data_IF_333257474446
#
_entry.id   IF_333257474446
#
_cell.length_a   1.000
_cell.length_b   1.000
_cell.length_c   1.000
_cell.angle_alpha   90.00
_cell.angle_beta   90.00
_cell.angle_gamma   90.00
#
_symmetry.space_group_name_H-M   'P 1'
#
loop_
_entity.id
_entity.type
_entity.pdbx_description
1 polymer ?
#
# COMPACT_ATOMS: atom_id res chain seq x y z
N UNK A 1 28.97 13.49 4.04
CA UNK A 1 30.71 13.68 3.47
C UNK A 1 30.71 13.04 2.30
N UNK A 2 30.46 11.81 2.26
CA UNK A 2 30.66 10.75 0.92
C UNK A 2 29.28 11.35 -0.37
N UNK A 3 28.20 11.75 0.06
CA UNK A 3 27.13 12.33 -1.00
C UNK A 3 27.58 13.61 -1.53
N UNK A 4 28.31 14.23 -0.49
CA UNK A 4 28.55 15.74 -1.24
C UNK A 4 30.14 15.38 -2.34
N UNK A 5 30.53 14.79 -2.31
CA UNK A 5 32.11 14.27 -2.79
C UNK A 5 31.37 13.47 -4.18
N UNK A 6 30.55 12.60 -3.88
CA UNK A 6 29.90 12.36 -5.22
C UNK A 6 29.10 12.78 -6.35
N UNK A 7 28.59 14.35 -5.72
CA UNK A 7 28.23 15.42 -6.10
C UNK A 7 28.94 16.10 -6.98
N UNK A 8 29.88 16.44 -6.49
CA UNK A 8 30.77 17.24 -7.09
C UNK A 8 32.03 16.67 -7.77
N UNK A 9 31.71 15.61 -8.00
CA UNK A 9 32.60 14.85 -8.76
C UNK A 9 31.74 14.74 -10.57
N UNK A 10 30.38 14.77 -10.27
CA UNK A 10 29.92 14.79 -11.45
C UNK A 10 29.92 15.89 -12.03
N UNK A 11 29.96 16.00 -13.55
CA UNK A 11 30.13 16.96 -14.42
C UNK A 11 29.12 18.01 -14.61
N UNK A 12 28.68 19.28 -15.02
CA UNK A 12 27.72 20.12 -14.31
C UNK A 12 26.29 19.40 -15.38
N UNK A 13 26.39 18.88 -16.24
CA UNK A 13 25.39 18.09 -17.25
C UNK A 13 25.12 16.99 -16.32
N UNK A 14 25.74 16.32 -15.81
CA UNK A 14 25.77 14.52 -14.91
C UNK A 14 25.10 15.29 -13.92
N UNK A 15 25.32 16.39 -12.97
CA UNK A 15 24.47 16.94 -11.87
C UNK A 15 23.21 17.26 -12.48
N UNK A 16 23.00 17.90 -13.59
CA UNK A 16 21.38 18.14 -13.57
C UNK A 16 20.56 17.02 -14.36
N UNK A 17 21.24 16.16 -15.07
CA UNK A 17 20.29 14.88 -15.46
C UNK A 17 20.55 14.10 -13.93
N UNK A 18 21.36 14.14 -12.82
CA UNK A 18 20.72 13.33 -11.49
C UNK A 18 19.55 14.15 -11.04
N UNK A 19 19.74 15.50 -10.65
CA UNK A 19 18.65 16.19 -10.02
C UNK A 19 17.36 15.70 -10.56
N UNK A 20 17.33 16.13 -12.17
CA UNK A 20 15.65 15.61 -12.85
C UNK A 20 15.14 14.37 -12.27
N UNK A 21 16.52 13.26 -12.80
CA UNK A 21 15.61 12.21 -12.18
C UNK A 21 15.24 11.96 -10.85
N UNK A 22 15.49 12.59 -10.08
CA UNK A 22 15.28 12.37 -8.91
C UNK A 22 13.93 12.74 -8.88
N UNK A 23 14.02 14.01 -9.32
CA UNK A 23 12.85 15.09 -9.51
C UNK A 23 11.89 14.33 -9.79
N UNK A 24 11.79 13.75 -11.23
CA UNK A 24 10.76 12.66 -11.76
C UNK A 24 10.64 11.58 -10.86
N UNK A 25 11.49 10.95 -10.56
CA UNK A 25 11.45 9.85 -9.24
C UNK A 25 10.17 10.17 -7.84
N UNK A 26 10.32 11.40 -7.48
CA UNK A 26 9.95 11.78 -6.70
C UNK A 26 8.59 11.90 -6.89
N UNK A 27 8.06 12.77 -7.98
CA UNK A 27 6.97 12.76 -8.78
C UNK A 27 6.54 11.76 -9.12
N UNK A 28 6.59 10.62 -9.46
CA UNK A 28 5.91 9.93 -9.72
C UNK A 28 5.72 8.92 -8.61
N UNK A 29 6.50 8.69 -7.74
CA UNK A 29 6.10 8.34 -6.44
C UNK A 29 5.02 9.37 -5.44
N UNK A 30 5.00 10.86 -5.99
CA UNK A 30 4.15 11.56 -5.23
C UNK A 30 2.66 11.21 -5.59
N UNK A 31 2.80 10.94 -7.07
CA UNK A 31 1.13 10.98 -8.43
C UNK A 31 0.87 9.82 -7.66
N UNK A 32 2.06 8.66 -7.67
CA UNK A 32 1.09 7.04 -7.48
C UNK A 32 0.62 7.10 -5.49
N UNK A 33 0.82 8.12 -4.73
CA UNK A 33 0.52 7.79 -3.26
C UNK A 33 -0.43 8.69 -3.46
N UNK A 34 -0.40 9.88 -3.75
CA UNK A 34 -2.16 10.80 -4.03
C UNK A 34 -3.17 10.02 -4.51
N UNK A 35 -2.96 8.87 -5.43
CA UNK A 35 -3.82 8.18 -6.45
C UNK A 35 -4.66 7.12 -5.52
N UNK A 36 -3.57 6.72 -4.41
CA UNK A 36 -4.36 5.91 -3.48
C UNK A 36 -5.57 6.21 -2.98
N UNK A 37 -6.94 6.66 -3.33
CA UNK A 37 -7.98 6.91 -2.90
C UNK A 37 -8.78 5.91 -1.56
N UNK A 38 -8.80 5.61 -0.60
CA UNK A 38 -9.58 5.13 0.37
C UNK A 38 -11.37 5.34 -0.08
N UNK A 39 -11.90 4.24 -0.38
CA UNK A 39 -13.70 4.40 -0.66
C UNK A 39 -13.99 4.96 0.12
N UNK A 40 -14.93 5.73 0.28
CA UNK A 40 -16.00 5.89 1.04
C UNK A 40 -16.78 5.06 2.23
N UNK A 41 -16.65 4.65 3.39
CA UNK A 41 -17.13 3.22 4.25
C UNK A 41 -16.34 2.28 3.41
N UNK A 42 -15.30 2.64 3.51
CA UNK A 42 -14.09 1.68 3.58
C UNK A 42 -13.98 1.65 5.09
N UNK A 43 -13.52 0.44 5.89
CA UNK A 43 -13.15 -0.21 7.18
C UNK A 43 -11.87 0.61 7.85
N UNK A 44 -11.60 0.52 8.54
CA UNK A 44 -10.54 1.03 9.03
C UNK A 44 -8.72 1.16 8.15
N UNK A 45 -7.81 2.01 8.39
CA UNK A 45 -6.62 1.33 7.43
C UNK A 45 -5.78 1.15 9.02
N UNK A 46 -4.95 -0.13 8.31
CA UNK A 46 -4.09 -0.60 9.23
C UNK A 46 -3.01 0.38 9.19
N UNK A 47 -2.43 0.37 10.79
CA UNK A 47 -1.36 1.03 11.09
C UNK A 47 0.13 0.61 10.39
N UNK A 48 0.97 1.82 9.63
CA UNK A 48 2.41 0.87 9.71
C UNK A 48 2.95 0.49 8.24
N UNK A 49 1.80 1.41 7.37
CA UNK A 49 1.74 0.90 5.81
C UNK A 49 3.03 1.67 5.02
N UNK A 50 3.46 1.19 4.00
CA UNK A 50 4.63 1.83 3.70
C UNK A 50 3.55 2.49 1.89
N UNK A 51 4.13 3.79 1.76
CA UNK A 51 3.58 4.05 0.32
C UNK A 51 3.74 3.55 -0.49
N UNK A 52 4.48 2.70 -0.57
CA UNK A 52 4.17 2.25 -2.28
C UNK A 52 4.11 0.81 -2.62
N UNK A 53 4.44 -0.14 -1.23
CA UNK A 53 3.93 -1.71 -1.10
C UNK A 53 3.00 -2.05 0.06
N UNK A 54 2.35 -0.86 0.96
CA UNK A 54 1.79 -1.72 2.05
C UNK A 54 2.43 -2.00 3.19
N UNK A 55 1.49 -2.51 4.15
CA UNK A 55 2.09 -3.40 5.07
C UNK A 55 3.27 -4.37 4.99
N UNK A 56 4.14 -4.30 5.49
CA UNK A 56 5.30 -5.26 4.80
C UNK A 56 5.11 -6.90 5.38
N UNK A 57 4.54 -7.12 6.79
CA UNK A 57 3.86 -8.05 7.28
C UNK A 57 3.11 -8.72 6.31
N UNK A 58 2.44 -8.12 5.98
CA UNK A 58 1.58 -9.11 4.56
C UNK A 58 2.26 -9.59 3.83
N UNK A 59 3.63 -9.17 3.21
CA UNK A 59 4.45 -10.36 2.63
C UNK A 59 5.15 -10.95 3.54
N UNK A 60 5.65 -10.68 4.61
CA UNK A 60 6.60 -11.63 5.25
C UNK A 60 5.92 -12.74 6.28
N UNK A 61 5.00 -12.10 6.65
CA UNK A 61 3.79 -12.83 7.93
C UNK A 61 2.70 -12.47 7.55
N UNK A 62 1.74 -13.03 6.40
CA UNK A 62 0.87 -12.77 5.93
C UNK A 62 -0.40 -13.33 6.54
N UNK A 63 -0.80 -14.52 7.51
CA UNK A 63 -1.28 -15.33 8.43
C UNK A 63 -1.09 -14.23 9.73
N UNK A 64 -0.01 -14.29 10.46
CA UNK A 64 0.08 -13.54 11.83
C UNK A 64 -0.71 -11.79 11.25
N UNK A 65 -0.09 -11.31 10.17
CA UNK A 65 -0.64 -10.09 9.90
C UNK A 65 -1.96 -10.25 9.84
N UNK A 66 -2.65 -10.88 9.29
CA UNK A 66 -4.44 -10.81 9.24
C UNK A 66 -4.96 -11.40 10.27
N UNK A 67 -4.39 -11.81 11.37
CA UNK A 67 -4.86 -12.69 12.90
C UNK A 67 -4.66 -10.95 13.88
N UNK A 68 -3.73 -9.88 13.03
CA UNK A 68 -3.33 -9.32 14.49
C UNK A 68 -4.46 -8.25 14.09
N UNK A 69 -4.03 -7.84 12.21
CA UNK A 69 -5.49 -6.98 11.92
C UNK A 69 -6.51 -6.80 12.66
N UNK A 70 -7.17 -8.19 12.16
CA UNK A 70 -8.56 -8.58 12.59
C UNK A 70 -8.90 -8.42 13.80
N UNK A 71 -7.67 -8.35 14.89
CA UNK A 71 -7.91 -8.47 16.61
C UNK A 71 -7.84 -7.08 16.86
N UNK A 72 -6.98 -6.06 16.23
CA UNK A 72 -6.82 -4.55 16.39
C UNK A 72 -8.49 -3.69 15.75
N UNK A 73 -9.17 -4.29 14.72
CA UNK A 73 -10.07 -4.26 14.27
C UNK A 73 -11.03 -4.04 14.89
N UNK A 74 -12.31 -3.23 15.33
CA UNK A 74 -13.20 -3.35 15.86
C UNK A 74 -14.46 -4.28 15.52
N UNK A 75 -14.85 -4.63 14.43
CA UNK A 75 -15.90 -5.39 13.64
C UNK A 75 -14.95 -6.70 13.10
N UNK A 76 -13.76 -6.83 13.17
CA UNK A 76 -13.14 -7.72 12.44
C UNK A 76 -12.59 -7.49 11.10
N UNK A 77 -12.82 -6.07 10.78
CA UNK A 77 -12.84 -5.81 9.07
C UNK A 77 -12.26 -4.89 9.32
N UNK A 78 -10.98 -4.59 8.32
CA UNK A 78 -9.71 -3.93 8.22
C UNK A 78 -9.26 -3.71 6.17
N UNK A 79 -8.78 -2.20 5.92
CA UNK A 79 -8.53 -2.19 5.00
C UNK A 79 -7.17 -2.06 5.24
N UNK A 80 -6.24 -2.28 3.51
CA UNK A 80 -5.04 -2.50 3.31
C UNK A 80 -4.30 -1.85 2.05
N UNK A 81 -3.51 -1.70 1.63
CA UNK A 81 -2.69 -1.13 0.69
C UNK A 81 -2.38 -2.05 -0.27
N UNK A 82 -2.46 -2.89 -1.27
CA UNK A 82 -1.18 -3.55 -1.93
C UNK A 82 -1.14 -2.82 -3.34
N UNK A 83 0.31 -2.25 -3.37
CA UNK A 83 0.53 -1.55 -4.27
C UNK A 83 -0.81 -0.40 -4.81
N UNK A 84 -0.97 -0.31 -5.58
CA UNK A 84 -2.13 0.74 -6.00
C UNK A 84 -4.02 0.42 -5.80
N UNK A 85 -3.42 -0.57 -5.35
CA UNK A 85 -5.08 -1.57 -4.74
C UNK A 85 -5.43 -1.12 -3.30
N UNK A 86 -6.79 -1.01 -3.20
CA UNK A 86 -7.30 -1.10 -1.80
C UNK A 86 -7.26 -2.30 -1.80
N UNK A 87 -7.61 -3.14 -0.60
CA UNK A 87 -7.59 -4.67 -0.11
C UNK A 87 -8.28 -4.49 1.55
N UNK A 88 -9.60 -4.70 1.31
CA UNK A 88 -10.72 -5.24 2.54
C UNK A 88 -10.32 -6.42 3.01
N UNK A 89 -9.88 -6.66 4.42
CA UNK A 89 -9.47 -7.76 5.06
C UNK A 89 -11.07 -8.03 5.57
N UNK A 90 -11.39 -9.34 5.55
CA UNK A 90 -13.17 -9.45 5.93
C UNK A 90 -13.08 -10.44 6.97
N UNK A 91 -13.61 -10.45 8.75
CA UNK A 91 -13.31 -11.94 9.32
C UNK A 91 -14.91 -11.99 9.97
N UNK A 92 -15.18 -13.05 10.69
CA UNK A 92 -16.09 -13.53 11.22
C UNK A 92 -17.45 -13.79 9.84
N UNK A 93 -18.41 -14.73 10.76
CA UNK A 93 -19.69 -15.32 10.03
C UNK A 93 -19.83 -14.01 9.26
N UNK A 94 -20.31 -12.91 9.67
CA UNK A 94 -21.02 -11.41 8.77
C UNK A 94 -20.13 -11.18 7.84
N UNK A 95 -18.88 -11.33 7.68
CA UNK A 95 -17.43 -10.80 6.89
C UNK A 95 -17.66 -12.15 5.94
N UNK A 96 -18.02 -13.66 6.00
CA UNK A 96 -17.47 -14.67 4.88
C UNK A 96 -19.00 -14.84 4.42
N UNK A 97 -19.99 -14.37 4.96
CA UNK A 97 -20.88 -14.28 4.50
C UNK A 97 -21.16 -13.54 3.49
N UNK A 98 -20.85 -12.07 3.73
CA UNK A 98 -20.63 -11.10 2.92
C UNK A 98 -19.82 -11.38 1.25
N UNK A 99 -18.39 -11.88 1.76
CA UNK A 99 -18.21 -12.56 0.67
C UNK A 99 -18.46 -13.29 -0.24
N UNK A 100 -18.74 -14.63 0.40
CA UNK A 100 -19.07 -15.78 -0.44
C UNK A 100 -20.85 -15.43 -0.66
N UNK A 101 -21.74 -14.30 -0.33
CA UNK A 101 -22.93 -14.28 -1.08
C UNK A 101 -23.12 -12.97 -2.12
N UNK A 102 -22.31 -12.33 -2.26
CA UNK A 102 -21.87 -11.10 -2.97
C UNK A 102 -21.26 -11.64 -4.83
N UNK A 103 -22.38 -11.04 -5.53
CA UNK A 103 -22.35 -12.04 -6.39
C UNK A 103 -21.23 -11.08 -7.31
N UNK A 104 -20.40 -9.79 -7.05
CA UNK A 104 -19.07 -9.06 -7.16
C UNK A 104 -17.90 -9.77 -6.82
N UNK A 105 -18.50 -10.55 -6.25
CA UNK A 105 -17.18 -11.47 -5.18
C UNK A 105 -16.91 -12.86 -5.71
N UNK A 106 -18.18 -13.32 -6.55
CA UNK A 106 -18.28 -14.48 -6.82
C UNK A 106 -16.70 -15.59 -7.19
N UNK A 107 -16.28 -16.33 -6.59
CA UNK A 107 -14.99 -16.89 -7.16
C UNK A 107 -15.22 -18.25 -8.30
N UNK A 108 -16.26 -18.24 -8.71
CA UNK A 108 -16.67 -18.77 -9.88
C UNK A 108 -17.09 -17.84 -11.51
N UNK A 109 -16.97 -16.88 -11.34
CA UNK A 109 -17.24 -15.44 -12.35
C UNK A 109 -16.13 -15.36 -13.02
N UNK A 110 -14.87 -15.88 -12.88
CA UNK A 110 -13.84 -15.26 -13.11
C UNK A 110 -13.42 -15.93 -14.13
#
# INVERSE_FOLDING_TARGET
>A
MALTEAVQGLGTSQALLTVLSLALGIIAVYLYVAGRYLPEGAPPLVKGEWPLIGPTDFWTRRWDFFKEATKASVNGNFTFHVGKHVVVGVSGDDGRRAFMESRQLDASSG
#
